data_IF_749825266743
#
_entry.id   IF_749825266743
#
_cell.length_a   1.000
_cell.length_b   1.000
_cell.length_c   1.000
_cell.angle_alpha   90.00
_cell.angle_beta   90.00
_cell.angle_gamma   90.00
#
_symmetry.space_group_name_H-M   'P 1'
#
loop_
_entity.id
_entity.type
_entity.pdbx_description
1 polymer ?
#
# COMPACT_ATOMS: atom_id res chain seq x y z
N UNK A 1 -11.15 24.95 -0.73
CA UNK A 1 -10.15 23.73 -0.51
C UNK A 1 -10.66 22.41 0.64
N UNK A 2 -10.95 21.51 0.56
CA UNK A 2 -10.99 20.03 0.92
C UNK A 2 -10.62 20.26 2.66
N UNK A 3 -11.11 19.92 3.52
CA UNK A 3 -10.53 19.87 5.42
C UNK A 3 -9.39 18.96 5.10
N UNK A 4 -8.62 19.43 6.27
CA UNK A 4 -7.14 18.75 6.04
C UNK A 4 -7.72 17.40 6.75
N UNK A 5 -6.77 16.24 6.43
CA UNK A 5 -7.24 14.64 6.61
C UNK A 5 -6.07 14.08 6.75
N UNK A 6 -6.06 13.65 8.23
CA UNK A 6 -4.73 12.80 8.88
C UNK A 6 -4.83 11.43 8.12
N UNK A 7 -3.98 11.18 7.35
CA UNK A 7 -3.39 9.74 6.71
C UNK A 7 -2.35 8.79 7.71
N UNK A 8 -2.09 7.53 7.76
CA UNK A 8 -1.26 7.03 8.09
C UNK A 8 -0.40 5.72 7.55
N UNK A 9 0.40 6.25 7.20
CA UNK A 9 0.77 5.22 6.07
C UNK A 9 2.12 3.96 6.38
N UNK A 10 1.98 3.24 6.33
CA UNK A 10 2.65 1.62 7.03
C UNK A 10 3.08 1.05 5.90
N UNK A 11 4.34 0.68 5.63
CA UNK A 11 4.94 -0.47 4.63
C UNK A 11 5.92 -1.35 5.34
N UNK A 12 6.45 -2.25 4.68
CA UNK A 12 7.44 -3.04 4.83
C UNK A 12 7.20 -4.21 6.07
N UNK A 13 6.15 -4.41 6.53
CA UNK A 13 6.11 -5.36 7.65
C UNK A 13 6.65 -6.36 8.13
N UNK A 14 6.39 -7.20 6.18
CA UNK A 14 7.58 -8.43 6.57
C UNK A 14 7.21 -9.64 7.34
N UNK A 15 6.04 -9.29 7.38
CA UNK A 15 5.11 -10.60 8.15
C UNK A 15 5.43 -12.38 8.21
N UNK A 16 5.62 -12.62 9.25
CA UNK A 16 5.72 -14.12 8.57
C UNK A 16 4.75 -15.12 8.37
N UNK A 17 4.56 -16.24 8.16
CA UNK A 17 3.37 -17.54 8.60
C UNK A 17 3.28 -17.66 9.71
N UNK A 18 4.60 -18.22 10.71
CA UNK A 18 4.26 -18.20 12.08
C UNK A 18 4.87 -16.68 12.69
N UNK A 19 3.50 -16.99 13.86
CA UNK A 19 3.68 -15.37 14.69
C UNK A 19 4.89 -14.90 14.97
N UNK A 20 5.76 -16.23 15.82
CA UNK A 20 6.92 -15.82 16.87
C UNK A 20 8.21 -16.18 16.08
N UNK A 21 8.02 -16.00 14.16
CA UNK A 21 8.90 -15.98 13.62
C UNK A 21 10.03 -14.88 13.03
N UNK A 22 11.46 -14.75 13.25
CA UNK A 22 12.12 -13.83 12.94
C UNK A 22 12.46 -13.68 11.60
N UNK A 23 12.23 -12.05 11.29
CA UNK A 23 13.00 -11.58 9.86
C UNK A 23 14.34 -10.82 10.47
N UNK A 24 15.69 -11.37 9.53
CA UNK A 24 17.04 -11.23 9.72
C UNK A 24 17.43 -10.71 11.83
N UNK A 25 16.39 -11.52 12.55
CA UNK A 25 16.66 -11.53 14.25
C UNK A 25 15.58 -10.70 14.49
N UNK A 26 14.90 -9.97 13.88
CA UNK A 26 13.93 -8.97 14.23
C UNK A 26 12.57 -9.90 14.38
N UNK A 27 11.36 -10.11 15.74
CA UNK A 27 10.32 -10.73 15.74
C UNK A 27 9.69 -9.43 14.93
N UNK A 28 8.93 -9.30 13.84
CA UNK A 28 8.74 -8.84 13.21
C UNK A 28 6.88 -8.46 13.47
N UNK A 29 6.50 -9.78 14.22
CA UNK A 29 4.72 -9.68 14.28
C UNK A 29 4.61 -8.42 15.50
N UNK A 30 5.39 -9.04 16.83
CA UNK A 30 5.65 -7.94 17.66
C UNK A 30 6.25 -6.03 17.41
N UNK A 31 6.64 -6.33 16.30
CA UNK A 31 7.21 -4.91 16.11
C UNK A 31 5.88 -4.13 15.46
N UNK A 32 5.39 -5.04 14.69
CA UNK A 32 3.76 -4.27 14.24
C UNK A 32 3.16 -4.00 15.11
N UNK A 33 2.74 -4.79 16.02
CA UNK A 33 1.70 -4.56 17.17
C UNK A 33 2.40 -2.59 18.23
N UNK A 34 3.45 -3.38 18.49
CA UNK A 34 4.25 -1.60 18.82
C UNK A 34 3.76 -0.63 18.38
N UNK A 35 3.95 -1.19 16.79
CA UNK A 35 3.90 0.32 15.72
C UNK A 35 2.50 0.98 16.03
N UNK A 36 1.21 -0.35 15.82
CA UNK A 36 -0.07 0.40 15.84
C UNK A 36 -0.77 0.57 16.80
N UNK A 37 0.00 0.19 18.18
CA UNK A 37 -0.58 0.64 19.33
C UNK A 37 0.17 1.89 19.48
N UNK A 38 1.05 2.28 19.46
CA UNK A 38 1.61 3.61 19.28
C UNK A 38 0.94 4.57 18.41
N UNK A 39 0.51 4.54 17.49
CA UNK A 39 0.22 5.18 16.41
C UNK A 39 -1.94 5.63 16.53
N UNK A 40 -2.36 4.19 17.06
CA UNK A 40 -3.33 4.33 17.63
C UNK A 40 -3.79 5.93 19.04
N UNK A 41 -2.46 5.35 19.80
CA UNK A 41 -2.29 6.99 20.71
C UNK A 41 -1.92 7.98 19.97
N UNK A 42 -1.15 7.88 19.36
CA UNK A 42 -0.34 9.39 18.49
C UNK A 42 -1.72 9.90 17.56
N UNK A 43 -1.99 9.13 16.87
CA UNK A 43 -2.81 9.77 15.90
C UNK A 43 -4.52 8.94 15.89
N UNK A 44 -5.24 9.13 17.05
CA UNK A 44 -6.56 8.50 17.36
C UNK A 44 -8.01 9.02 16.38
N UNK A 45 -7.17 10.17 15.47
CA UNK A 45 -8.35 10.99 14.80
C UNK A 45 -7.72 10.80 13.49
N UNK A 46 -7.29 8.99 12.83
CA UNK A 46 -6.51 9.08 11.93
C UNK A 46 -7.71 8.63 10.84
N UNK A 47 -7.84 9.49 9.81
CA UNK A 47 -9.29 9.41 8.65
C UNK A 47 -9.07 7.80 8.00
N UNK A 48 -8.01 7.62 7.94
CA UNK A 48 -7.64 5.89 7.16
C UNK A 48 -6.25 5.70 7.28
N UNK A 49 -5.78 4.28 6.70
CA UNK A 49 -4.81 3.71 6.70
C UNK A 49 -4.43 3.39 5.53
N UNK A 50 -3.06 3.45 4.94
CA UNK A 50 -2.33 3.07 3.62
C UNK A 50 -1.58 2.07 3.90
N UNK A 51 -1.42 1.07 3.84
CA UNK A 51 -0.55 -0.06 3.41
C UNK A 51 0.31 0.12 2.20
N UNK A 52 1.50 0.00 2.21
CA UNK A 52 2.02 0.25 1.19
C UNK A 52 2.50 -0.68 0.51
N UNK A 53 2.60 -1.97 0.99
CA UNK A 53 3.37 -3.39 0.11
C UNK A 53 4.42 -4.06 1.56
N UNK A 54 4.71 -5.09 0.82
CA UNK A 54 5.29 -6.02 1.46
C UNK A 54 4.85 -6.05 2.90
N UNK A 55 3.76 -6.35 3.24
CA UNK A 55 3.15 -6.96 4.07
C UNK A 55 3.18 -8.35 4.61
N UNK A 56 3.55 -9.35 3.90
CA UNK A 56 4.28 -10.29 4.36
C UNK A 56 4.68 -11.19 3.79
N UNK A 57 5.98 -11.51 4.06
CA UNK A 57 7.27 -12.01 3.36
C UNK A 57 7.41 -13.17 2.54
N UNK A 58 6.54 -14.33 3.44
CA UNK A 58 6.27 -15.80 3.03
C UNK A 58 4.86 -16.10 2.47
N UNK A 59 4.69 -14.60 1.99
CA UNK A 59 3.15 -15.12 1.04
C UNK A 59 1.91 -16.04 1.92
N UNK A 60 2.39 -16.42 2.74
CA UNK A 60 1.68 -16.98 3.81
C UNK A 60 0.15 -16.75 4.33
N UNK A 61 -1.28 -17.81 3.51
CA UNK A 61 -2.11 -17.58 4.34
C UNK A 61 -2.81 -17.25 5.79
N UNK A 62 -1.38 -17.27 6.46
CA UNK A 62 -1.60 -17.38 7.75
C UNK A 62 -1.36 -15.89 8.07
N UNK A 63 0.09 -15.18 7.45
CA UNK A 63 0.33 -14.31 7.65
C UNK A 63 -0.97 -12.97 7.57
N UNK A 64 -1.44 -13.10 6.27
CA UNK A 64 -2.87 -11.99 5.94
C UNK A 64 -3.63 -12.42 6.79
N UNK A 65 -3.92 -13.70 6.91
CA UNK A 65 -5.30 -13.61 8.02
C UNK A 65 -5.19 -12.77 9.82
N UNK A 66 -3.74 -12.79 9.99
CA UNK A 66 -3.19 -12.03 11.32
C UNK A 66 -3.43 -10.66 11.01
N UNK A 67 -2.49 -10.32 9.72
CA UNK A 67 -2.99 -9.15 9.60
C UNK A 67 -4.44 -8.16 9.35
N UNK A 68 -5.36 -9.26 8.69
CA UNK A 68 -6.95 -8.95 8.72
C UNK A 68 -7.16 -8.69 10.31
N UNK A 69 -7.19 -9.44 10.65
CA UNK A 69 -7.58 -9.32 12.27
C UNK A 69 -6.80 -8.01 12.95
N UNK A 70 -5.84 -7.85 12.76
CA UNK A 70 -5.29 -6.42 13.82
C UNK A 70 -5.38 -5.29 12.78
N UNK A 71 -6.22 -5.55 11.57
CA UNK A 71 -6.32 -4.61 10.79
C UNK A 71 -8.45 -4.00 11.20
N UNK A 72 -8.74 -5.10 11.49
CA UNK A 72 -10.34 -5.37 12.14
C UNK A 72 -10.51 -4.35 13.14
N UNK A 73 -9.54 -4.26 14.04
CA UNK A 73 -9.27 -3.88 15.14
C UNK A 73 -9.05 -2.65 15.10
N UNK A 74 -8.84 -1.81 14.08
CA UNK A 74 -8.38 -0.26 13.74
C UNK A 74 -9.46 0.46 13.94
N UNK A 75 -10.90 -0.22 13.44
CA UNK A 75 -11.89 0.68 13.45
C UNK A 75 -12.23 1.92 12.18
N UNK A 76 -11.04 1.71 11.40
CA UNK A 76 -11.01 2.98 10.79
C UNK A 76 -10.71 2.51 9.30
N UNK A 77 -11.10 2.53 8.28
CA UNK A 77 -11.15 2.62 6.41
C UNK A 77 -9.31 2.00 6.49
N UNK A 78 -9.01 0.81 5.56
CA UNK A 78 -7.80 0.45 5.12
C UNK A 78 -7.82 0.38 3.37
N UNK A 79 -6.90 1.17 2.99
CA UNK A 79 -6.51 1.07 1.61
C UNK A 79 -4.87 0.28 1.55
N UNK A 80 -4.88 -1.12 0.92
CA UNK A 80 -3.52 -1.76 0.76
C UNK A 80 -3.42 -1.82 -1.00
N UNK A 81 -2.04 -2.02 -1.08
CA UNK A 81 -1.48 -2.56 -2.46
C UNK A 81 -0.43 -3.54 -1.83
N UNK A 82 0.03 -3.84 -2.95
CA UNK A 82 1.07 -5.32 -2.93
C UNK A 82 2.36 -4.60 -3.28
N UNK A 83 3.60 -4.99 -2.52
CA UNK A 83 4.53 -5.06 -2.85
C UNK A 83 5.42 -6.09 -3.49
N UNK A 84 6.43 -6.33 -3.41
CA UNK A 84 7.31 -7.25 -4.47
C UNK A 84 7.75 -8.96 -3.86
N UNK A 85 7.13 -8.66 -2.30
CA UNK A 85 7.21 -9.72 -1.51
C UNK A 85 5.89 -10.13 -1.21
N UNK A 86 4.57 -9.65 -1.96
CA UNK A 86 3.40 -10.34 -1.49
C UNK A 86 3.03 -10.90 -2.75
N UNK A 87 1.66 -11.72 -2.33
CA UNK A 87 1.21 -12.74 -3.44
C UNK A 87 0.02 -11.40 -3.44
N UNK A 88 -0.74 -10.53 -4.61
CA UNK A 88 -1.78 -10.14 -4.42
C UNK A 88 -3.17 -10.75 -4.71
N UNK A 89 -3.27 -12.22 -4.48
CA UNK A 89 -4.99 -12.98 -5.05
C UNK A 89 -4.63 -13.57 -3.16
N UNK A 90 -3.60 -13.81 -2.39
CA UNK A 90 -3.85 -13.64 -1.33
C UNK A 90 -4.17 -12.97 -0.35
N UNK A 91 -3.47 -11.67 -0.67
CA UNK A 91 -4.08 -10.28 -0.36
C UNK A 91 -5.63 -10.35 -0.64
N UNK A 92 -6.07 -10.29 -1.63
CA UNK A 92 -7.40 -10.18 -2.06
C UNK A 92 -8.18 -10.95 -1.31
N UNK A 93 -8.07 -12.61 -1.05
CA UNK A 93 -9.11 -13.20 -0.72
C UNK A 93 -8.53 -13.32 0.78
N UNK A 94 -7.65 -13.03 1.93
CA UNK A 94 -7.48 -13.29 3.22
C UNK A 94 -7.61 -11.68 3.91
N UNK A 95 -7.45 -10.54 3.48
CA UNK A 95 -7.59 -8.75 3.99
C UNK A 95 -8.76 -8.53 3.58
N UNK A 96 -9.56 -8.90 4.05
CA UNK A 96 -11.17 -8.61 4.30
C UNK A 96 -11.48 -7.13 4.21
N UNK A 97 -10.64 -6.59 5.99
CA UNK A 97 -11.04 -4.99 6.38
C UNK A 97 -9.94 -4.02 5.85
N UNK A 98 -9.26 -4.64 4.65
CA UNK A 98 -8.87 -3.52 3.69
C UNK A 98 -9.54 -3.69 1.76
N UNK A 99 -9.14 -2.84 1.58
CA UNK A 99 -9.67 -2.44 -0.08
C UNK A 99 -8.26 -2.60 -0.44
N UNK A 100 -8.04 -3.79 -1.02
CA UNK A 100 -6.98 -3.80 -1.61
C UNK A 100 -7.14 -3.75 -3.54
N UNK A 101 -5.50 -2.82 -3.97
CA UNK A 101 -5.87 -2.20 -5.21
C UNK A 101 -6.64 -1.48 -5.66
N UNK A 102 -7.48 -1.15 -4.82
CA UNK A 102 -8.80 -0.15 -5.10
C UNK A 102 -8.69 1.57 -4.82
N UNK A 103 -10.06 2.03 -4.94
CA UNK A 103 -10.12 3.31 -4.57
C UNK A 103 -10.29 3.61 -3.11
N UNK A 104 -10.30 4.87 -2.40
CA UNK A 104 -10.74 4.97 -1.52
C UNK A 104 -11.30 6.71 -1.58
N UNK A 105 -12.63 7.20 -1.40
CA UNK A 105 -13.26 8.46 -1.15
C UNK A 105 -13.06 8.72 0.41
N UNK A 106 -12.70 9.95 0.84
CA UNK A 106 -12.95 9.99 2.06
C UNK A 106 -12.23 11.74 2.55
N UNK A 107 -12.98 12.42 3.39
CA UNK A 107 -12.95 13.61 3.55
C UNK A 107 -12.55 14.62 2.41
N UNK A 108 -13.57 14.22 1.19
CA UNK A 108 -12.92 15.57 -0.06
C UNK A 108 -11.84 14.63 -1.01
N UNK A 109 -11.30 13.66 -0.10
CA UNK A 109 -9.86 13.01 -1.24
C UNK A 109 -10.19 11.73 -1.99
N UNK A 110 -9.67 11.57 -2.95
CA UNK A 110 -9.60 10.08 -3.86
C UNK A 110 -7.97 10.24 -3.13
N UNK A 111 -8.10 8.44 -2.76
CA UNK A 111 -6.73 8.10 -2.27
C UNK A 111 -7.04 6.70 -3.58
N UNK A 112 -5.75 6.43 -4.56
CA UNK A 112 -5.58 5.38 -5.02
C UNK A 112 -4.08 4.14 -4.70
N UNK A 113 -4.66 2.96 -4.73
CA UNK A 113 -3.49 2.44 -4.12
C UNK A 113 -3.64 1.29 -5.92
N UNK A 114 -2.26 1.46 -6.46
CA UNK A 114 -1.87 0.88 -7.73
C UNK A 114 -1.25 -0.52 -7.51
N UNK A 115 -1.65 -1.18 -8.11
CA UNK A 115 -1.24 -2.84 -7.96
C UNK A 115 0.09 -2.71 -9.21
N UNK A 116 1.52 -2.45 -8.51
CA UNK A 116 2.92 -2.34 -9.05
C UNK A 116 3.59 -4.03 -8.93
N UNK A 117 2.73 -4.65 -8.34
CA UNK A 117 3.26 -6.12 -8.11
C UNK A 117 3.87 -6.94 -9.64
N UNK A 118 5.19 -7.93 -9.76
CA UNK A 118 5.12 -8.50 -11.04
C UNK A 118 5.93 -9.88 -10.92
N UNK A 119 5.26 -10.84 -11.20
CA UNK A 119 5.41 -12.34 -10.78
C UNK A 119 7.32 -12.40 -10.90
N UNK A 120 7.51 -12.89 -10.36
CA UNK A 120 9.18 -13.19 -10.18
C UNK A 120 10.01 -12.27 -10.60
N UNK A 121 10.11 -10.87 -9.34
CA UNK A 121 10.57 -9.52 -9.92
C UNK A 121 10.70 -9.02 -8.99
N UNK A 122 12.02 -8.43 -8.95
CA UNK A 122 12.10 -7.14 -7.52
C UNK A 122 11.50 -6.17 -7.95
N UNK A 123 11.12 -5.62 -9.32
CA UNK A 123 10.93 -4.68 -9.67
C UNK A 123 9.70 -4.32 -10.36
N UNK A 124 9.13 -3.34 -10.43
CA UNK A 124 7.27 -2.99 -10.94
C UNK A 124 6.94 -2.97 -11.68
N UNK A 125 5.82 -2.69 -12.21
CA UNK A 125 5.02 -2.27 -12.99
C UNK A 125 3.52 -2.17 -12.94
N UNK A 126 2.82 -0.99 -13.21
CA UNK A 126 1.34 -0.19 -13.10
C UNK A 126 0.76 -1.01 -14.28
N UNK A 127 1.27 -0.91 -14.99
CA UNK A 127 0.61 -1.50 -16.99
C UNK A 127 -0.65 -0.79 -17.17
N UNK A 128 -0.64 -0.94 -18.55
CA UNK A 128 -1.51 0.34 -19.52
C UNK A 128 -3.06 -0.03 -19.00
N UNK A 129 -3.80 -1.11 -18.41
CA UNK A 129 -4.79 -0.95 -18.26
C UNK A 129 -5.05 0.15 -16.80
N UNK A 130 -4.49 -0.23 -15.80
CA UNK A 130 -4.63 0.34 -14.46
C UNK A 130 -4.30 2.22 -14.81
N UNK A 131 -3.36 2.25 -15.79
CA UNK A 131 -2.99 3.54 -16.27
C UNK A 131 -3.83 4.42 -16.92
N UNK A 132 -4.78 4.34 -18.03
CA UNK A 132 -5.67 3.75 -18.51
C UNK A 132 -6.94 4.39 -17.49
N UNK A 133 -7.07 3.32 -16.53
CA UNK A 133 -8.32 3.19 -15.57
C UNK A 133 -8.09 4.71 -14.63
N UNK A 134 -6.34 5.07 -13.92
CA UNK A 134 -6.45 5.89 -12.98
C UNK A 134 -7.00 7.24 -13.70
N UNK A 135 -6.15 7.64 -15.42
CA UNK A 135 -6.52 8.78 -16.13
C UNK A 135 -7.84 8.91 -15.87
N UNK A 136 -9.03 8.25 -16.50
CA UNK A 136 -9.88 8.11 -16.61
C UNK A 136 -10.83 8.87 -15.24
N UNK A 137 -10.14 8.01 -13.95
CA UNK A 137 -10.71 8.50 -12.53
C UNK A 137 -10.83 10.07 -12.25
N UNK A 138 -9.04 9.90 -12.50
CA UNK A 138 -8.73 11.50 -12.33
C UNK A 138 -9.37 12.35 -13.28
N UNK A 139 -9.71 12.42 -14.35
CA UNK A 139 -10.93 13.33 -15.24
C UNK A 139 -12.11 13.70 -14.89
N UNK A 140 -12.45 12.44 -14.22
CA UNK A 140 -13.72 12.55 -14.03
C UNK A 140 -14.24 13.15 -13.05
N UNK A 141 -13.34 13.20 -11.70
CA UNK A 141 -13.83 14.20 -10.38
C UNK A 141 -12.35 15.20 -10.47
N UNK A 142 -12.94 16.29 -9.97
CA UNK A 142 -12.10 17.32 -9.95
C UNK A 142 -12.03 17.51 -8.07
N UNK A 143 -11.65 16.33 -7.49
CA UNK A 143 -11.28 16.42 -5.87
C UNK A 143 -9.64 16.13 -6.16
N UNK A 144 -9.11 16.72 -5.05
CA UNK A 144 -7.92 16.27 -5.09
C UNK A 144 -7.78 14.34 -4.69
N UNK A 145 -6.20 14.43 -5.40
CA UNK A 145 -6.00 12.95 -5.47
C UNK A 145 -4.63 12.29 -4.71
N UNK A 146 -4.68 11.69 -4.09
CA UNK A 146 -3.06 10.71 -3.62
C UNK A 146 -3.45 9.30 -4.33
N UNK A 147 -1.83 9.19 -5.32
CA UNK A 147 -1.76 7.71 -5.91
C UNK A 147 -0.60 7.33 -4.71
N UNK A 148 -0.69 6.19 -4.49
CA UNK A 148 -0.06 5.08 -3.97
C UNK A 148 0.30 4.09 -4.74
N UNK A 149 1.42 3.89 -4.82
CA UNK A 149 2.40 2.78 -5.65
C UNK A 149 3.66 1.73 -4.68
N UNK A 150 4.02 1.07 -4.65
CA UNK A 150 4.70 0.55 -3.52
C UNK A 150 6.33 0.11 -4.28
N UNK A 151 6.32 0.47 -5.51
CA UNK A 151 7.77 0.49 -6.15
C UNK A 151 7.97 1.96 -6.57
N UNK A 152 9.08 2.79 -6.11
CA UNK A 152 9.74 4.27 -6.45
C UNK A 152 9.36 4.25 -7.81
N UNK A 153 8.56 5.12 -8.28
CA UNK A 153 8.00 6.22 -9.18
C UNK A 153 9.12 6.79 -9.83
N UNK A 154 10.01 7.61 -8.80
CA UNK A 154 11.33 8.23 -9.52
C UNK A 154 12.87 7.59 -9.04
N UNK A 155 13.69 8.20 -9.31
CA UNK A 155 14.98 7.75 -9.03
C UNK A 155 15.14 8.04 -7.37
N UNK A 156 15.62 7.49 -6.41
CA UNK A 156 15.72 7.96 -5.47
C UNK A 156 17.22 8.24 -4.77
N UNK A 157 18.11 8.00 -6.17
CA UNK A 157 19.18 8.11 -5.54
C UNK A 157 20.25 7.09 -5.32
N UNK A 158 19.66 6.03 -4.85
CA UNK A 158 19.80 4.67 -4.42
C UNK A 158 20.33 3.64 -5.47
N UNK A 159 22.30 3.57 -5.75
CA UNK A 159 21.84 2.56 -6.86
C UNK A 159 21.35 1.23 -6.32
N UNK A 160 21.11 0.92 -5.32
CA UNK A 160 20.34 -0.34 -5.53
C UNK A 160 18.85 -0.54 -5.45
N UNK A 161 17.74 0.57 -4.94
CA UNK A 161 16.47 0.90 -4.69
C UNK A 161 16.36 1.29 -6.42
N UNK A 162 17.06 2.23 -7.03
CA UNK A 162 16.79 3.01 -8.41
C UNK A 162 16.74 1.17 -9.81
N UNK A 163 17.69 0.22 -9.51
CA UNK A 163 17.23 -0.98 -10.45
C UNK A 163 16.28 -1.67 -9.68
N UNK A 164 15.28 -1.70 -9.19
CA UNK A 164 14.21 -1.81 -8.48
C UNK A 164 12.62 -1.61 -8.54
N UNK A 165 12.87 -0.09 -9.44
CA UNK A 165 12.20 1.07 -9.37
C UNK A 165 10.84 0.20 -10.24
N UNK A 166 9.93 1.61 -10.40
CA UNK A 166 9.25 1.03 -11.58
C UNK A 166 9.40 1.07 -13.17
N UNK A 167 8.85 0.32 -13.62
CA UNK A 167 9.73 0.31 -14.95
C UNK A 167 8.76 1.30 -15.98
N UNK A 168 7.60 1.02 -15.62
CA UNK A 168 6.27 1.85 -16.27
C UNK A 168 6.37 3.51 -15.83
N UNK A 169 7.15 3.71 -14.85
CA UNK A 169 7.36 5.02 -14.57
C UNK A 169 7.17 6.37 -14.95
N UNK A 170 7.59 7.05 -16.21
CA UNK A 170 7.24 7.55 -17.55
C UNK A 170 5.62 7.89 -17.81
N UNK A 171 5.35 6.52 -18.09
CA UNK A 171 3.75 6.77 -18.38
C UNK A 171 2.86 6.92 -16.99
N UNK A 172 3.50 6.51 -15.87
CA UNK A 172 2.72 7.25 -14.61
C UNK A 172 2.59 8.68 -14.34
N UNK A 173 4.02 8.94 -14.23
CA UNK A 173 4.43 10.49 -14.56
C UNK A 173 3.47 11.28 -15.52
N UNK A 174 3.29 10.84 -16.62
CA UNK A 174 2.47 11.18 -18.19
C UNK A 174 1.13 11.28 -17.66
N UNK A 175 0.46 10.27 -16.86
CA UNK A 175 -1.23 10.77 -16.36
C UNK A 175 -0.96 11.40 -15.06
N UNK A 176 -0.27 11.24 -14.70
CA UNK A 176 -0.45 12.64 -13.31
C UNK A 176 -0.60 13.64 -13.69
N UNK A 177 0.70 14.24 -14.63
CA UNK A 177 1.02 15.73 -14.83
C UNK A 177 0.17 16.40 -15.58
N UNK A 178 -1.46 15.15 -16.56
CA UNK A 178 -2.62 16.11 -16.81
C UNK A 178 -3.39 16.17 -15.83
N UNK A 179 -3.40 15.75 -14.29
CA UNK A 179 -4.36 16.10 -14.12
C UNK A 179 -3.98 16.94 -12.46
N UNK A 180 -3.34 17.92 -12.72
CA UNK A 180 -2.52 18.83 -11.89
C UNK A 180 -3.42 19.39 -10.38
#
# INVERSE_FOLDING_TARGET
MPPSLRLVHLTDFHLLGEADARLHGWHVQRALELVLDDICHAVPDAAAFVLGGDLVDDETAAGYARLDDRLAALGRPVLAMAGNHDDPARMAAYLRHARVHMRLEIGGWQLFALNSHLDSSEAGRVGARQLHDLDAQLGRHPNPALVFVHHPPCSVGSAWIDTIGLQDRDALATVIERHP
#
